data_IF_910866962881
#
_entry.id   IF_910866962881
#
_cell.length_a   1.000
_cell.length_b   1.000
_cell.length_c   1.000
_cell.angle_alpha   90.00
_cell.angle_beta   90.00
_cell.angle_gamma   90.00
#
_symmetry.space_group_name_H-M   'P 1'
#
loop_
_entity.id
_entity.type
_entity.pdbx_description
1 polymer ?
#
# COMPACT_ATOMS: atom_id res chain seq x y z
N UNK A 1 -37.46 -42.84 -37.19
CA UNK A 1 -35.59 -43.57 -37.52
C UNK A 1 -35.29 -42.32 -36.57
N UNK A 2 -34.76 -42.96 -35.29
CA UNK A 2 -33.89 -42.06 -34.04
C UNK A 2 -32.40 -41.86 -34.52
N UNK A 3 -32.40 -40.74 -34.97
CA UNK A 3 -30.86 -40.09 -35.43
C UNK A 3 -30.24 -40.53 -34.34
N UNK A 4 -28.84 -40.73 -34.88
CA UNK A 4 -27.65 -40.92 -34.62
C UNK A 4 -26.89 -39.32 -34.37
N UNK A 5 -26.72 -38.80 -33.15
CA UNK A 5 -25.80 -37.69 -32.76
C UNK A 5 -24.73 -37.91 -31.97
N UNK A 6 -24.07 -38.58 -32.44
CA UNK A 6 -22.57 -38.34 -31.86
C UNK A 6 -21.42 -37.81 -32.16
N UNK A 7 -20.99 -36.68 -30.91
CA UNK A 7 -20.06 -36.24 -30.40
C UNK A 7 -19.60 -34.86 -31.12
N UNK A 8 -20.13 -33.70 -30.39
CA UNK A 8 -19.59 -32.23 -30.55
C UNK A 8 -17.84 -32.54 -29.83
N UNK A 9 -17.08 -32.06 -30.70
CA UNK A 9 -15.68 -31.83 -30.23
C UNK A 9 -15.29 -31.46 -29.05
N UNK A 10 -14.70 -33.19 -28.31
CA UNK A 10 -13.89 -32.48 -27.08
C UNK A 10 -12.79 -32.20 -27.58
N UNK A 11 -11.48 -31.56 -27.53
CA UNK A 11 -10.63 -30.77 -28.57
C UNK A 11 -9.57 -32.01 -28.64
N UNK A 12 -8.84 -31.54 -30.13
CA UNK A 12 -7.58 -31.96 -30.60
C UNK A 12 -6.02 -31.29 -29.74
N UNK A 13 -5.99 -32.00 -28.49
CA UNK A 13 -4.59 -30.96 -28.18
C UNK A 13 -3.45 -31.21 -29.42
N UNK A 14 -2.70 -30.69 -29.25
CA UNK A 14 -1.40 -30.27 -30.48
C UNK A 14 -0.07 -30.85 -29.73
N UNK A 15 -0.01 -31.62 -28.62
CA UNK A 15 0.55 -32.13 -27.46
C UNK A 15 0.40 -33.40 -27.20
N UNK A 16 1.09 -34.65 -27.14
CA UNK A 16 0.38 -35.52 -27.20
C UNK A 16 0.06 -35.66 -25.34
N UNK A 17 -1.06 -35.97 -24.90
CA UNK A 17 -1.90 -36.41 -23.69
C UNK A 17 -1.36 -37.34 -22.72
N UNK A 18 -1.38 -38.40 -23.02
CA UNK A 18 -0.63 -39.84 -22.42
C UNK A 18 0.40 -39.47 -22.17
N UNK A 19 1.55 -38.99 -22.38
CA UNK A 19 2.52 -38.35 -22.34
C UNK A 19 2.92 -37.79 -20.26
N UNK A 20 1.62 -36.71 -20.27
CA UNK A 20 1.42 -36.02 -19.31
C UNK A 20 0.77 -37.02 -18.14
N UNK A 21 -0.15 -38.48 -18.37
CA UNK A 21 -0.25 -39.38 -17.41
C UNK A 21 -1.99 -39.77 -17.70
N UNK A 22 -2.37 -38.72 -18.21
CA UNK A 22 -4.19 -38.61 -19.04
C UNK A 22 -4.07 -40.38 -19.84
N UNK A 23 -4.95 -41.15 -20.02
CA UNK A 23 -4.97 -42.11 -20.41
C UNK A 23 -6.22 -41.75 -21.15
N UNK A 24 -6.16 -42.23 -22.16
CA UNK A 24 -7.06 -41.90 -23.67
C UNK A 24 -8.70 -41.98 -23.07
N UNK A 25 -9.51 -41.15 -22.52
CA UNK A 25 -10.97 -41.25 -22.04
C UNK A 25 -10.91 -40.71 -20.94
N UNK A 26 -9.72 -40.85 -20.01
CA UNK A 26 -9.85 -40.01 -18.42
C UNK A 26 -10.21 -38.98 -18.42
N UNK A 27 -10.88 -38.65 -17.25
CA UNK A 27 -11.32 -37.10 -16.78
C UNK A 27 -10.42 -36.03 -17.06
N UNK A 28 -10.41 -35.10 -17.76
CA UNK A 28 -9.27 -33.97 -17.71
C UNK A 28 -9.83 -33.21 -16.55
N UNK A 29 -9.19 -32.09 -15.57
CA UNK A 29 -9.53 -31.56 -15.06
C UNK A 29 -10.41 -30.39 -15.25
N UNK A 30 -11.58 -29.98 -14.83
CA UNK A 30 -12.54 -29.27 -15.02
C UNK A 30 -12.12 -27.74 -15.14
N UNK A 31 -12.86 -27.52 -16.31
CA UNK A 31 -12.42 -25.90 -16.77
C UNK A 31 -13.07 -24.99 -15.69
N UNK A 32 -12.46 -24.29 -15.09
CA UNK A 32 -12.78 -23.14 -13.86
C UNK A 32 -13.46 -22.04 -14.92
N UNK A 33 -14.66 -21.73 -14.57
CA UNK A 33 -15.38 -20.97 -15.29
C UNK A 33 -15.39 -19.45 -14.26
N UNK A 34 -14.80 -19.21 -13.20
CA UNK A 34 -14.56 -18.52 -12.73
C UNK A 34 -13.14 -17.93 -12.04
N UNK A 35 -13.00 -16.32 -12.22
CA UNK A 35 -11.26 -17.04 -11.56
C UNK A 35 -11.39 -16.49 -9.99
N UNK A 36 -10.65 -17.25 -9.08
CA UNK A 36 -10.81 -17.30 -7.66
C UNK A 36 -11.06 -16.23 -6.98
N UNK A 37 -11.54 -16.47 -6.00
CA UNK A 37 -11.37 -15.05 -5.16
C UNK A 37 -10.45 -14.43 -4.63
N UNK A 38 -10.74 -13.18 -4.44
CA UNK A 38 -9.78 -12.58 -4.40
C UNK A 38 -8.92 -12.44 -2.79
N UNK A 39 -9.62 -13.51 -1.74
CA UNK A 39 -9.58 -13.90 -0.20
C UNK A 39 -9.62 -15.32 -0.16
N UNK A 40 -9.38 -16.08 -0.56
CA UNK A 40 -9.63 -17.61 -0.25
C UNK A 40 -10.23 -17.94 1.41
N UNK A 41 -10.90 -18.47 1.57
CA UNK A 41 -11.23 -18.65 2.64
C UNK A 41 -10.50 -19.53 3.63
N UNK A 42 -9.71 -19.48 4.78
CA UNK A 42 -8.79 -20.38 5.59
C UNK A 42 -9.87 -21.03 6.97
N UNK A 43 -9.02 -22.28 6.73
CA UNK A 43 -9.65 -23.01 7.95
C UNK A 43 -9.46 -22.50 8.96
N UNK A 44 -8.27 -22.06 9.84
CA UNK A 44 -8.27 -21.29 10.94
C UNK A 44 -8.11 -20.08 11.13
N UNK A 45 -8.41 -19.60 12.38
CA UNK A 45 -8.78 -18.27 12.87
C UNK A 45 -7.57 -17.68 13.52
N UNK A 46 -7.26 -16.54 13.38
CA UNK A 46 -6.48 -16.41 14.61
C UNK A 46 -6.80 -16.25 16.20
N UNK A 47 -5.10 -16.07 16.75
CA UNK A 47 -5.92 -16.47 18.26
C UNK A 47 -6.02 -15.53 19.00
N UNK A 48 -7.29 -15.04 19.97
CA UNK A 48 -8.28 -14.64 20.80
C UNK A 48 -7.02 -12.98 21.20
N UNK A 49 -7.35 -12.11 21.31
CA UNK A 49 -6.40 -10.93 22.13
C UNK A 49 -6.62 -11.53 23.50
N UNK A 50 -5.43 -11.59 24.14
CA UNK A 50 -5.08 -11.34 25.70
C UNK A 50 -5.97 -10.35 26.59
N UNK A 51 -6.71 -10.53 27.41
CA UNK A 51 -7.84 -9.58 28.14
C UNK A 51 -7.33 -9.75 29.27
N UNK A 52 -6.62 -8.29 29.92
CA UNK A 52 -6.25 -7.82 31.41
C UNK A 52 -5.99 -6.92 31.42
N UNK A 53 -5.65 -6.18 33.04
CA UNK A 53 -5.62 -4.36 33.16
C UNK A 53 -4.00 -4.53 33.47
N UNK A 54 -3.56 -5.24 33.00
CA UNK A 54 -2.08 -5.06 32.73
C UNK A 54 -1.61 -4.77 31.17
N UNK A 55 -2.22 -5.39 30.04
CA UNK A 55 -1.98 -5.18 28.99
C UNK A 55 -2.55 -4.16 28.35
N UNK A 56 -3.97 -3.44 29.42
CA UNK A 56 -4.23 -2.49 28.87
C UNK A 56 -3.91 -1.49 29.02
N UNK A 57 -3.13 -0.90 30.23
CA UNK A 57 -2.22 -0.19 31.27
C UNK A 57 -0.97 -0.09 29.58
N UNK A 58 -0.57 -1.52 29.29
CA UNK A 58 0.95 -1.18 28.22
C UNK A 58 -0.04 -0.93 27.17
N UNK A 59 -1.20 -0.85 26.59
CA UNK A 59 -1.74 -0.34 25.09
C UNK A 59 -2.18 1.23 25.68
N UNK A 60 -2.40 1.68 26.13
CA UNK A 60 -3.00 3.24 27.12
C UNK A 60 -1.00 3.82 27.10
N UNK A 61 -0.34 3.27 27.80
CA UNK A 61 0.81 3.90 27.35
C UNK A 61 1.38 3.87 26.35
N UNK A 62 1.68 3.12 25.23
CA UNK A 62 1.54 3.18 23.78
C UNK A 62 0.89 4.12 22.97
N UNK A 63 -0.39 4.33 23.55
CA UNK A 63 -0.97 5.62 22.80
C UNK A 63 -0.60 6.90 23.57
N UNK A 64 -0.38 7.08 24.27
CA UNK A 64 0.56 7.80 24.99
C UNK A 64 1.49 8.60 24.54
N UNK A 65 2.85 7.59 24.38
CA UNK A 65 4.02 7.31 23.78
C UNK A 65 4.01 7.89 22.42
N UNK A 66 2.65 7.22 21.24
CA UNK A 66 3.13 7.75 20.00
C UNK A 66 2.55 9.06 20.12
N UNK A 67 1.31 10.27 21.11
CA UNK A 67 1.36 11.23 20.99
C UNK A 67 2.26 12.53 20.99
N UNK A 68 2.91 11.67 22.78
CA UNK A 68 4.26 12.61 23.09
C UNK A 68 5.31 12.83 21.43
N UNK A 69 5.36 11.44 21.36
CA UNK A 69 6.28 11.32 20.38
C UNK A 69 6.89 12.15 18.91
N UNK A 70 5.43 12.27 18.73
CA UNK A 70 5.24 13.47 17.73
C UNK A 70 5.16 15.09 18.74
N UNK A 71 5.22 15.27 19.88
CA UNK A 71 5.47 16.81 19.89
C UNK A 71 6.84 16.74 20.55
N UNK A 72 7.69 15.87 20.46
CA UNK A 72 9.20 15.80 21.49
C UNK A 72 9.66 16.80 19.46
N UNK A 73 10.58 17.64 19.96
CA UNK A 73 11.69 18.26 19.30
C UNK A 73 12.70 17.47 18.18
N UNK A 74 12.51 16.04 17.85
CA UNK A 74 13.08 14.98 17.35
C UNK A 74 12.21 14.59 16.05
N UNK A 75 10.70 14.75 15.91
CA UNK A 75 9.79 14.70 15.13
C UNK A 75 9.88 15.74 13.78
N UNK A 76 10.42 15.17 12.83
CA UNK A 76 10.80 16.18 11.54
C UNK A 76 9.48 16.46 10.73
N UNK A 77 8.62 17.76 10.60
CA UNK A 77 7.44 17.65 9.91
C UNK A 77 8.05 18.38 8.49
N UNK A 78 6.89 17.93 7.79
CA UNK A 78 7.51 18.57 6.18
C UNK A 78 6.75 19.54 6.44
N UNK A 79 7.83 20.89 5.78
CA UNK A 79 7.72 22.42 5.56
C UNK A 79 6.21 22.47 4.54
N UNK A 80 5.94 22.99 4.99
CA UNK A 80 4.47 23.54 4.22
C UNK A 80 4.85 24.66 3.23
N UNK A 81 4.61 24.33 2.04
CA UNK A 81 5.30 25.28 1.00
C UNK A 81 4.30 26.07 0.76
N UNK A 82 4.54 27.65 1.38
CA UNK A 82 4.10 28.77 0.45
C UNK A 82 2.78 28.92 0.81
N UNK A 83 2.45 29.61 2.37
CA UNK A 83 1.48 30.20 2.39
C UNK A 83 1.61 31.64 1.52
N UNK A 84 0.83 32.08 0.14
CA UNK A 84 0.97 32.61 -0.30
C UNK A 84 0.66 34.42 0.14
N UNK A 85 0.30 34.66 1.35
CA UNK A 85 -0.12 35.98 2.43
C UNK A 85 0.73 35.97 3.14
N UNK A 86 1.33 36.89 3.64
CA UNK A 86 2.26 37.00 4.87
C UNK A 86 1.05 37.47 5.76
N UNK A 87 1.22 36.58 6.82
CA UNK A 87 0.44 36.94 8.24
C UNK A 87 1.25 37.35 9.63
N UNK A 88 0.70 38.34 10.09
CA UNK A 88 1.90 38.42 11.46
C UNK A 88 1.89 37.38 12.40
N UNK A 89 0.72 36.51 12.51
CA UNK A 89 0.75 35.15 12.85
C UNK A 89 1.91 34.45 13.01
N UNK A 90 2.76 34.54 11.95
CA UNK A 90 4.26 33.77 11.69
C UNK A 90 5.40 34.09 12.40
N UNK A 91 5.44 35.25 13.09
CA UNK A 91 5.97 35.81 13.88
C UNK A 91 6.06 34.93 15.28
N UNK A 92 4.73 34.53 15.97
CA UNK A 92 4.55 33.69 17.19
C UNK A 92 4.63 32.07 16.63
N UNK A 93 4.62 32.03 15.99
CA UNK A 93 4.56 30.33 15.27
C UNK A 93 6.42 30.20 15.19
N UNK A 94 6.65 31.15 14.55
CA UNK A 94 8.61 30.94 14.55
C UNK A 94 9.06 31.19 15.95
N UNK A 95 8.80 32.03 16.21
CA UNK A 95 9.19 32.14 17.94
C UNK A 95 9.15 30.56 18.61
N UNK A 96 7.66 29.88 18.41
CA UNK A 96 7.72 28.75 18.93
C UNK A 96 8.44 27.76 18.40
N UNK A 97 8.37 27.44 17.04
CA UNK A 97 9.31 26.26 16.60
C UNK A 97 11.27 26.46 17.19
N UNK A 98 11.83 27.97 17.07
CA UNK A 98 12.66 28.26 17.52
C UNK A 98 13.27 27.53 18.29
N UNK A 99 12.39 27.22 19.78
CA UNK A 99 12.23 27.64 21.25
C UNK A 99 12.24 25.61 21.13
N UNK A 100 11.48 25.08 20.16
CA UNK A 100 11.86 23.65 20.14
C UNK A 100 12.95 22.69 19.27
N UNK A 101 13.83 23.73 18.63
CA UNK A 101 15.13 23.40 18.18
C UNK A 101 15.89 22.52 19.25
N UNK A 102 15.89 20.83 18.81
CA UNK A 102 17.30 20.21 19.53
C UNK A 102 18.33 20.31 18.55
N UNK A 103 19.34 20.99 18.86
CA UNK A 103 20.66 20.47 18.96
C UNK A 103 21.63 19.44 18.93
N UNK A 104 22.00 18.70 18.25
CA UNK A 104 22.32 17.37 18.90
C UNK A 104 24.18 17.98 19.74
N UNK A 105 24.62 16.77 20.54
CA UNK A 105 26.20 17.63 20.64
C UNK A 105 27.24 17.61 19.75
N UNK A 106 27.94 18.13 19.64
CA UNK A 106 28.62 18.04 18.46
C UNK A 106 29.67 17.21 18.59
N UNK A 107 30.56 16.68 19.85
CA UNK A 107 31.29 15.77 19.73
C UNK A 107 31.07 14.22 18.90
N UNK A 108 29.63 13.75 18.56
CA UNK A 108 28.94 12.35 18.62
C UNK A 108 28.85 12.18 17.25
N UNK A 109 28.69 13.43 16.17
CA UNK A 109 28.32 13.25 15.07
C UNK A 109 29.46 13.60 13.88
N UNK A 110 29.38 13.00 12.78
CA UNK A 110 30.83 12.82 11.99
C UNK A 110 30.45 14.56 11.63
N UNK A 111 31.98 14.89 11.01
CA UNK A 111 31.98 16.12 10.69
C UNK A 111 31.18 16.59 9.40
N UNK A 112 30.95 16.01 8.41
CA UNK A 112 29.76 15.75 7.97
C UNK A 112 28.46 16.10 8.04
N UNK A 113 27.92 15.73 9.22
CA UNK A 113 26.59 15.71 9.70
C UNK A 113 26.27 16.75 10.66
N UNK A 114 27.50 17.34 11.06
CA UNK A 114 27.57 18.39 12.43
C UNK A 114 27.18 19.89 11.48
N UNK A 115 27.54 19.70 9.93
CA UNK A 115 27.33 20.64 9.17
C UNK A 115 26.28 21.36 8.77
N UNK A 116 25.15 22.50 9.41
CA UNK A 116 23.83 22.32 8.91
C UNK A 116 23.33 22.81 7.91
N UNK A 117 24.27 22.87 6.64
CA UNK A 117 24.23 23.44 5.40
C UNK A 117 24.22 22.29 4.43
N UNK A 118 24.64 21.14 5.15
CA UNK A 118 24.75 19.59 4.42
C UNK A 118 22.97 19.07 4.14
N UNK A 119 23.08 19.55 3.05
CA UNK A 119 21.38 19.15 2.52
C UNK A 119 21.86 18.25 1.98
N UNK A 120 21.00 16.60 2.62
CA UNK A 120 20.77 15.46 1.74
C UNK A 120 19.52 16.04 0.36
N UNK A 121 20.64 16.05 -0.58
CA UNK A 121 20.02 16.18 -1.92
C UNK A 121 19.39 15.05 -2.20
N UNK A 122 17.90 14.80 -1.52
CA UNK A 122 16.81 13.78 -2.25
C UNK A 122 17.13 13.99 -3.29
N UNK A 123 18.17 13.58 -4.12
CA UNK A 123 17.67 13.06 -5.58
C UNK A 123 17.86 11.79 -5.63
N UNK A 124 16.30 11.18 -5.66
CA UNK A 124 16.06 10.19 -6.19
C UNK A 124 16.41 8.75 -5.51
N UNK A 125 15.65 8.80 -4.31
CA UNK A 125 15.42 7.22 -4.32
C UNK A 125 13.98 7.20 -4.41
N UNK A 126 13.57 6.33 -5.74
CA UNK A 126 12.22 5.69 -6.01
C UNK A 126 12.76 4.57 -5.04
N UNK A 127 11.66 4.45 -4.26
CA UNK A 127 11.32 2.75 -3.82
C UNK A 127 10.91 2.34 -5.56
N UNK A 128 11.81 1.27 -5.70
CA UNK A 128 11.38 0.46 -6.79
C UNK A 128 10.54 -0.32 -6.58
N UNK A 129 8.80 0.36 -6.01
CA UNK A 129 8.07 -0.60 -5.94
C UNK A 129 7.53 -1.69 -7.37
N UNK A 130 8.16 -2.45 -7.28
CA UNK A 130 8.01 -4.03 -8.16
C UNK A 130 6.63 -3.55 -8.87
N UNK A 131 6.66 -3.13 -10.15
CA UNK A 131 5.76 -2.93 -11.18
C UNK A 131 5.31 -4.44 -11.47
N UNK A 132 3.79 -4.68 -11.37
CA UNK A 132 2.74 -5.56 -11.80
C UNK A 132 3.12 -4.91 -12.54
N UNK A 133 3.25 -6.97 -13.70
CA UNK A 133 3.10 -6.07 -15.46
C UNK A 133 1.15 -6.36 -15.90
N UNK A 134 0.82 -4.71 -15.40
CA UNK A 134 -0.26 -4.24 -16.91
C UNK A 134 0.09 -4.23 -18.12
N UNK A 135 -0.11 -5.09 -19.23
CA UNK A 135 -0.31 -4.97 -20.41
C UNK A 135 -1.77 -4.27 -20.58
N UNK A 136 -1.72 -3.05 -21.08
CA UNK A 136 -2.91 -2.36 -22.12
C UNK A 136 -3.04 -2.67 -23.03
N UNK A 137 -4.37 -2.85 -24.59
CA UNK A 137 -4.28 -1.55 -24.86
C UNK A 137 -6.01 -0.92 -24.69
N UNK A 138 -5.93 0.59 -24.61
CA UNK A 138 -7.04 1.33 -25.59
C UNK A 138 -7.88 1.21 -26.31
N UNK A 139 -9.38 1.30 -26.02
CA UNK A 139 -10.31 1.63 -27.01
C UNK A 139 -10.98 3.08 -26.25
N UNK A 140 -10.93 4.14 -26.93
CA UNK A 140 -12.24 5.46 -27.29
C UNK A 140 -13.01 5.96 -26.35
N UNK A 141 -12.27 7.60 -26.48
CA UNK A 141 -13.37 8.72 -26.29
C UNK A 141 -14.75 8.55 -26.23
N UNK A 142 -15.49 9.12 -25.00
CA UNK A 142 -16.67 9.79 -25.27
C UNK A 142 -16.81 10.74 -23.73
N UNK A 143 -16.81 11.89 -24.07
CA UNK A 143 -17.80 13.13 -23.83
C UNK A 143 -18.18 13.10 -22.03
N UNK A 144 -17.54 14.42 -21.75
CA UNK A 144 -18.22 15.06 -20.33
C UNK A 144 -20.01 14.59 -19.98
N UNK A 145 -19.72 14.78 -18.94
CA UNK A 145 -21.32 14.42 -18.11
C UNK A 145 -20.74 15.42 -16.62
N UNK A 146 -20.71 16.68 -16.33
CA UNK A 146 -21.04 16.80 -14.93
C UNK A 146 -22.05 16.18 -13.79
N UNK A 147 -21.99 15.31 -13.12
CA UNK A 147 -22.82 15.07 -12.04
C UNK A 147 -22.47 15.86 -10.87
N UNK A 148 -23.55 16.90 -10.77
CA UNK A 148 -23.40 17.94 -9.18
C UNK A 148 -24.54 17.07 -8.69
N UNK A 149 -23.71 16.70 -7.21
CA UNK A 149 -24.82 16.00 -6.15
C UNK A 149 -24.98 17.17 -5.01
N UNK A 150 -25.98 17.49 -5.14
CA UNK A 150 -26.68 18.49 -4.22
C UNK A 150 -27.36 17.53 -3.06
N UNK A 151 -26.67 17.44 -1.80
CA UNK A 151 -27.19 16.99 -0.68
C UNK A 151 -27.89 17.87 0.34
N UNK A 152 -29.04 17.34 0.29
CA UNK A 152 -30.27 18.05 1.29
C UNK A 152 -29.97 17.08 2.51
#
# INVERSE_FOLDING_TARGET
MSGSGKGRGRAAFTFNIEAIGFAKGETLPEVAFKPPPLFPPTDFKPVPLKMGEEEDYMLALKQEFRASMKKMPYFMQKEDENQGIEKYSKKYLQMRKESMEWTPGHLTLSGHASDPQCKIDVEGSYLEVLDTPQGSPNLDKASATRFSFLFM
#
